data_IF_692238082334
#
_entry.id   IF_692238082334
#
_cell.length_a   1.000
_cell.length_b   1.000
_cell.length_c   1.000
_cell.angle_alpha   90.00
_cell.angle_beta   90.00
_cell.angle_gamma   90.00
#
_symmetry.space_group_name_H-M   'P 1'
#
loop_
_entity.id
_entity.type
_entity.pdbx_description
1 polymer ?
#
# COMPACT_ATOMS: atom_id res chain seq x y z
N UNK A 1 32.47 -54.12 -35.42
CA UNK A 1 33.42 -53.26 -34.94
C UNK A 1 33.44 -52.28 -35.57
N UNK A 2 33.07 -50.86 -34.28
CA UNK A 2 33.64 -49.45 -34.96
C UNK A 2 32.02 -48.74 -35.60
N UNK A 3 31.70 -48.14 -34.54
CA UNK A 3 30.41 -47.17 -35.06
C UNK A 3 31.78 -46.13 -35.74
N UNK A 4 32.15 -45.45 -36.95
CA UNK A 4 32.64 -44.33 -37.19
C UNK A 4 31.76 -42.98 -36.87
N UNK A 5 32.72 -42.84 -35.59
CA UNK A 5 32.12 -41.44 -35.34
C UNK A 5 32.44 -40.41 -36.01
N UNK A 6 31.19 -39.68 -36.60
CA UNK A 6 31.28 -38.49 -37.45
C UNK A 6 31.97 -37.44 -37.27
N UNK A 7 33.13 -37.47 -37.42
CA UNK A 7 34.08 -35.98 -37.10
C UNK A 7 32.93 -34.77 -37.85
N UNK A 8 32.89 -33.68 -37.15
CA UNK A 8 32.24 -32.72 -37.03
C UNK A 8 33.31 -31.76 -38.21
N UNK A 9 33.10 -31.57 -39.54
CA UNK A 9 33.80 -30.93 -40.40
C UNK A 9 34.13 -29.48 -39.60
N UNK A 10 35.34 -28.80 -39.64
CA UNK A 10 35.86 -27.61 -38.90
C UNK A 10 34.93 -26.44 -39.70
N UNK A 11 34.64 -26.64 -40.86
CA UNK A 11 33.79 -25.53 -41.59
C UNK A 11 32.37 -25.43 -40.94
N UNK A 12 32.12 -26.66 -40.50
CA UNK A 12 30.66 -27.15 -40.00
C UNK A 12 30.47 -26.42 -38.39
N UNK A 13 31.37 -26.21 -37.85
CA UNK A 13 31.93 -25.71 -36.23
C UNK A 13 31.82 -24.03 -36.21
N UNK A 14 32.90 -23.39 -37.58
CA UNK A 14 32.54 -22.11 -37.77
C UNK A 14 30.75 -21.74 -37.65
N UNK A 15 30.36 -22.30 -39.15
CA UNK A 15 28.82 -21.94 -39.16
C UNK A 15 28.24 -22.14 -37.59
N UNK A 16 28.21 -22.68 -36.93
CA UNK A 16 27.53 -23.08 -36.02
C UNK A 16 27.88 -21.93 -35.24
N UNK A 17 29.36 -21.59 -34.95
CA UNK A 17 29.52 -19.83 -33.61
C UNK A 17 29.34 -19.32 -34.46
N UNK A 18 28.98 -18.70 -36.00
CA UNK A 18 28.79 -17.53 -36.50
C UNK A 18 27.24 -17.24 -36.24
N UNK A 19 26.50 -18.82 -36.30
CA UNK A 19 24.99 -18.77 -36.12
C UNK A 19 23.96 -18.49 -34.72
N UNK A 20 25.10 -18.80 -33.85
CA UNK A 20 25.49 -18.65 -32.24
C UNK A 20 25.97 -17.24 -32.13
N UNK A 21 26.79 -16.83 -32.69
CA UNK A 21 26.94 -14.92 -32.51
C UNK A 21 26.06 -14.03 -32.85
N UNK A 22 24.95 -14.84 -34.15
CA UNK A 22 23.85 -13.63 -34.69
C UNK A 22 22.82 -14.08 -33.89
N UNK A 23 22.41 -15.19 -32.99
CA UNK A 23 21.40 -15.33 -32.53
C UNK A 23 21.56 -14.48 -30.65
N UNK A 24 23.07 -14.34 -30.14
CA UNK A 24 23.24 -13.97 -29.30
C UNK A 24 23.33 -11.98 -29.35
N UNK A 25 23.43 -11.56 -30.37
CA UNK A 25 23.27 -10.38 -31.25
C UNK A 25 21.89 -10.04 -30.75
N UNK A 26 20.99 -10.85 -31.70
CA UNK A 26 19.17 -10.51 -31.10
C UNK A 26 18.87 -10.82 -29.79
N UNK A 27 19.52 -11.71 -29.25
CA UNK A 27 19.26 -12.09 -27.68
C UNK A 27 19.95 -10.23 -27.12
N UNK A 28 20.93 -9.68 -27.01
CA UNK A 28 21.24 -8.21 -26.85
C UNK A 28 20.05 -7.48 -27.11
N UNK A 29 19.61 -7.28 -28.36
CA UNK A 29 18.77 -5.90 -28.77
C UNK A 29 17.30 -6.44 -28.00
N UNK A 30 17.15 -7.85 -27.92
CA UNK A 30 15.76 -8.09 -26.96
C UNK A 30 15.65 -7.45 -24.99
N UNK A 31 16.99 -7.59 -24.83
CA UNK A 31 17.32 -7.30 -23.55
C UNK A 31 17.34 -6.08 -23.65
N UNK A 32 18.45 -5.10 -24.75
CA UNK A 32 18.10 -3.74 -24.59
C UNK A 32 16.74 -3.24 -24.60
N UNK A 33 15.68 -3.79 -25.08
CA UNK A 33 14.44 -3.18 -25.37
C UNK A 33 13.86 -3.18 -24.14
N UNK A 34 14.36 -4.67 -23.56
CA UNK A 34 13.41 -4.92 -22.12
C UNK A 34 13.80 -4.09 -20.64
N UNK A 35 15.05 -3.75 -20.88
CA UNK A 35 15.39 -2.93 -19.91
C UNK A 35 15.09 -1.18 -20.27
N UNK A 36 15.18 -0.92 -21.47
CA UNK A 36 14.45 0.24 -21.59
C UNK A 36 12.74 0.64 -21.52
N UNK A 37 12.08 -0.74 -21.23
CA UNK A 37 10.65 -0.62 -20.72
C UNK A 37 10.68 -0.93 -19.17
N UNK A 38 11.32 -1.74 -18.71
CA UNK A 38 11.56 -1.84 -17.11
C UNK A 38 12.21 -0.37 -16.94
N UNK A 39 12.88 0.10 -17.14
CA UNK A 39 13.30 1.69 -16.69
C UNK A 39 11.97 2.68 -17.00
N UNK A 40 11.54 2.82 -17.87
CA UNK A 40 10.43 3.44 -18.31
C UNK A 40 8.99 3.05 -17.01
N UNK A 41 8.65 2.48 -16.91
CA UNK A 41 7.83 1.61 -15.49
C UNK A 41 8.69 1.97 -14.41
N UNK A 42 9.75 1.91 -14.08
CA UNK A 42 10.56 2.33 -13.10
C UNK A 42 10.13 3.80 -12.68
N UNK A 43 10.40 4.58 -13.92
CA UNK A 43 10.39 5.88 -13.61
C UNK A 43 8.32 6.70 -13.25
N UNK A 44 8.06 6.24 -14.03
CA UNK A 44 6.62 6.28 -13.71
C UNK A 44 6.05 5.94 -12.85
N UNK A 45 6.43 4.81 -11.96
CA UNK A 45 6.23 4.21 -10.60
C UNK A 45 6.80 5.28 -9.40
N UNK A 46 7.82 5.64 -9.57
CA UNK A 46 8.78 6.65 -9.03
C UNK A 46 7.94 7.78 -8.79
N UNK A 47 7.30 8.58 -9.89
CA UNK A 47 6.76 9.99 -9.68
C UNK A 47 4.99 9.45 -9.26
N UNK A 48 4.53 8.15 -9.86
CA UNK A 48 3.44 7.87 -9.00
C UNK A 48 3.42 8.08 -7.53
N UNK A 49 4.30 7.30 -6.78
CA UNK A 49 4.89 7.00 -5.43
C UNK A 49 5.05 8.28 -4.97
N UNK A 50 5.68 9.67 -5.88
CA UNK A 50 6.28 10.60 -5.08
C UNK A 50 4.83 11.67 -4.76
N UNK A 51 3.86 11.49 -5.89
CA UNK A 51 2.20 12.19 -5.98
C UNK A 51 1.82 11.60 -4.68
N UNK A 52 1.69 10.31 -4.56
CA UNK A 52 0.65 9.54 -3.52
C UNK A 52 1.25 9.92 -1.73
N UNK A 53 2.65 10.69 -2.20
CA UNK A 53 3.08 10.60 -0.88
C UNK A 53 2.70 12.00 -0.72
N UNK A 54 2.91 13.34 -1.74
CA UNK A 54 2.23 14.04 -1.26
C UNK A 54 1.00 14.45 -1.08
N UNK A 55 0.11 13.75 -1.60
CA UNK A 55 -1.26 13.76 -1.33
C UNK A 55 -1.83 12.91 -0.07
N UNK A 56 -0.78 12.02 0.15
CA UNK A 56 -1.09 11.56 2.11
C UNK A 56 -0.41 12.31 2.73
N UNK A 57 0.42 13.50 2.73
CA UNK A 57 1.39 14.35 3.25
C UNK A 57 0.46 15.54 3.50
N UNK A 58 -0.41 15.81 2.16
CA UNK A 58 -1.54 16.74 2.09
C UNK A 58 -3.01 16.16 3.10
N UNK A 59 -3.39 15.38 3.13
CA UNK A 59 -4.04 14.98 4.20
C UNK A 59 -3.83 14.88 5.75
N UNK A 60 -2.67 14.50 6.03
CA UNK A 60 -1.90 14.03 7.27
C UNK A 60 -1.81 15.72 7.73
N UNK A 61 -1.07 16.58 6.62
CA UNK A 61 -1.07 18.02 7.31
C UNK A 61 -2.80 18.82 7.63
N UNK A 62 -4.01 18.38 7.10
CA UNK A 62 -5.08 18.88 7.06
C UNK A 62 -5.52 17.67 8.71
N UNK A 63 -4.22 16.96 8.80
CA UNK A 63 -5.12 16.24 10.13
C UNK A 63 -3.94 16.21 11.07
N UNK A 64 -2.88 17.26 10.97
CA UNK A 64 -1.91 17.52 11.99
C UNK A 64 -2.59 18.94 12.38
N UNK A 65 -3.66 19.24 12.97
CA UNK A 65 -3.94 19.60 14.39
C UNK A 65 -3.49 18.82 15.35
N UNK A 66 -3.39 18.63 16.65
CA UNK A 66 -2.17 18.06 16.78
C UNK A 66 -2.95 16.55 17.80
N UNK A 67 -2.83 15.09 16.96
CA UNK A 67 -3.44 14.00 17.21
C UNK A 67 -2.41 13.59 18.66
N UNK A 68 -3.05 14.22 19.63
CA UNK A 68 -2.79 13.56 20.93
C UNK A 68 -3.18 12.43 21.29
N UNK A 69 -2.68 11.09 21.19
CA UNK A 69 -2.69 9.84 21.09
C UNK A 69 -3.86 9.48 21.84
N UNK A 70 -4.12 10.13 23.23
CA UNK A 70 -5.64 9.72 24.22
C UNK A 70 -6.35 10.30 24.05
N UNK A 71 -6.74 11.44 23.51
CA UNK A 71 -7.96 12.45 22.93
C UNK A 71 -8.39 11.61 21.40
N UNK A 72 -7.43 11.64 20.63
CA UNK A 72 -7.73 11.11 19.14
C UNK A 72 -8.96 10.52 19.15
N UNK A 73 -8.63 9.41 19.60
CA UNK A 73 -10.35 8.89 19.96
C UNK A 73 -10.98 8.54 19.97
N UNK A 74 -11.27 9.84 20.91
CA UNK A 74 -12.50 9.91 21.70
C UNK A 74 -12.96 11.08 20.79
N UNK A 75 -12.00 12.16 20.18
CA UNK A 75 -12.51 12.80 19.46
C UNK A 75 -12.86 12.91 18.08
N UNK A 76 -12.70 11.62 17.76
CA UNK A 76 -13.40 10.68 16.48
C UNK A 76 -14.26 10.19 16.74
N UNK A 77 -14.84 9.58 18.06
CA UNK A 77 -15.79 9.35 18.63
C UNK A 77 -16.86 10.39 18.60
N UNK A 78 -16.84 11.37 19.10
CA UNK A 78 -17.57 12.86 18.80
C UNK A 78 -17.96 13.42 17.95
N UNK A 79 -17.32 13.11 16.41
CA UNK A 79 -16.87 13.60 15.20
C UNK A 79 -18.09 12.99 14.43
N UNK A 80 -18.32 11.36 14.92
CA UNK A 80 -19.09 10.18 14.87
C UNK A 80 -20.91 10.84 15.14
N UNK A 81 -20.77 11.23 16.35
CA UNK A 81 -22.32 11.71 16.87
C UNK A 81 -22.19 12.71 16.89
N UNK A 82 -21.69 14.09 16.32
CA UNK A 82 -22.09 14.98 15.72
C UNK A 82 -22.50 15.05 14.61
N UNK A 83 -22.25 14.28 13.65
CA UNK A 83 -22.64 13.74 12.07
C UNK A 83 -23.71 12.69 12.48
N UNK A 84 -24.52 12.66 13.79
CA UNK A 84 -26.09 12.56 13.91
C UNK A 84 -26.01 11.03 13.85
N UNK A 85 -24.83 10.01 14.28
CA UNK A 85 -24.69 8.69 13.72
C UNK A 85 -24.65 8.46 15.61
N UNK A 86 -25.05 6.77 15.88
CA UNK A 86 -25.00 6.21 16.86
C UNK A 86 -23.11 5.57 17.43
N UNK A 87 -22.83 6.16 18.10
CA UNK A 87 -21.05 5.40 18.82
C UNK A 87 -21.59 4.72 19.71
N UNK A 88 -22.94 4.26 20.23
CA UNK A 88 -23.41 2.84 21.35
C UNK A 88 -23.38 1.33 20.84
N UNK A 89 -23.06 0.39 21.25
CA UNK A 89 -23.10 -0.59 21.17
C UNK A 89 -23.91 -1.47 20.31
N UNK A 90 -25.58 -0.79 20.77
CA UNK A 90 -26.66 -1.20 20.53
C UNK A 90 -26.83 -0.57 18.75
N UNK A 91 -26.10 0.40 18.53
CA UNK A 91 -27.09 0.85 17.62
C UNK A 91 -25.86 1.59 16.80
N UNK A 92 -24.31 0.89 16.89
CA UNK A 92 -23.46 1.68 16.58
C UNK A 92 -23.79 2.21 14.46
N UNK A 93 -23.41 3.01 14.48
CA UNK A 93 -22.77 3.36 13.22
C UNK A 93 -24.77 3.55 12.44
N UNK A 94 -26.05 3.37 12.86
CA UNK A 94 -27.04 3.93 12.73
C UNK A 94 -27.46 5.28 12.82
N UNK A 95 -28.75 6.10 12.17
CA UNK A 95 -28.48 7.72 12.11
C UNK A 95 -29.61 7.75 13.35
N UNK A 96 -28.97 9.21 14.69
CA UNK A 96 -29.83 9.09 15.60
C UNK A 96 -31.04 10.23 15.27
N UNK A 97 -32.17 9.80 15.87
CA UNK A 97 -32.97 10.98 16.30
C UNK A 97 -32.37 12.44 16.39
N UNK A 98 -32.58 13.30 15.19
CA UNK A 98 -32.24 15.04 15.60
C UNK A 98 -32.93 15.94 17.35
N UNK A 99 -34.43 15.07 17.30
CA UNK A 99 -34.92 15.19 18.85
C UNK A 99 -34.51 14.36 20.36
N UNK A 100 -33.77 13.59 20.00
CA UNK A 100 -33.17 13.11 21.14
C UNK A 100 -31.83 12.77 21.04
N UNK A 101 -31.27 12.94 22.71
CA UNK A 101 -29.41 12.52 22.69
C UNK A 101 -29.94 10.70 23.06
N UNK A 102 -29.01 9.79 22.83
CA UNK A 102 -28.73 8.45 23.35
C UNK A 102 -27.70 8.75 24.68
N UNK A 103 -28.46 8.32 25.89
CA UNK A 103 -27.46 8.43 26.79
C UNK A 103 -26.59 7.41 26.93
N UNK A 104 -26.55 6.40 26.32
CA UNK A 104 -25.40 5.54 25.93
C UNK A 104 -24.13 5.83 25.38
N UNK A 105 -24.74 6.76 24.17
CA UNK A 105 -23.11 7.63 23.52
C UNK A 105 -23.03 8.73 24.76
N UNK A 106 -23.55 9.64 25.36
CA UNK A 106 -23.26 10.30 26.45
C UNK A 106 -22.34 9.47 27.29
N UNK A 107 -22.63 8.06 27.95
CA UNK A 107 -22.03 7.85 28.74
C UNK A 107 -20.78 7.12 28.46
N UNK A 108 -20.53 7.02 27.22
CA UNK A 108 -19.63 6.95 26.44
C UNK A 108 -18.51 7.94 25.79
N UNK A 109 -19.31 9.22 25.85
CA UNK A 109 -18.61 10.51 25.72
C UNK A 109 -17.56 10.77 27.36
N UNK A 110 -18.18 10.51 28.13
CA UNK A 110 -17.95 10.98 29.47
C UNK A 110 -17.33 10.41 29.93
N UNK A 111 -17.13 9.33 30.09
CA UNK A 111 -16.56 7.88 30.98
C UNK A 111 -15.02 7.57 29.93
N UNK A 112 -15.10 7.58 29.10
CA UNK A 112 -13.65 7.02 28.21
C UNK A 112 -12.09 8.15 29.16
N UNK A 113 -12.55 9.15 29.63
CA UNK A 113 -11.49 9.59 30.69
C UNK A 113 -10.80 9.08 31.98
N UNK A 114 -11.73 8.49 32.96
CA UNK A 114 -11.85 8.10 33.85
C UNK A 114 -11.22 6.76 33.85
N UNK A 115 -9.91 6.14 33.92
CA UNK A 115 -9.70 5.03 34.36
C UNK A 115 -9.48 5.14 36.06
N UNK A 116 -10.45 4.78 36.51
CA UNK A 116 -11.37 3.70 37.85
C UNK A 116 -10.05 3.77 38.83
N UNK A 117 -8.98 4.17 39.65
CA UNK A 117 -7.89 4.12 40.28
C UNK A 117 -8.09 2.89 41.21
N UNK A 118 -7.59 1.65 41.08
CA UNK A 118 -7.90 0.45 41.53
C UNK A 118 -7.67 0.81 43.36
N UNK A 119 -8.95 0.98 43.91
CA UNK A 119 -8.86 1.20 45.44
C UNK A 119 -7.85 0.26 46.14
N UNK A 120 -7.01 0.83 46.88
CA UNK A 120 -5.98 0.31 47.68
C UNK A 120 -6.64 -0.41 48.66
N UNK A 121 -6.85 -1.36 48.80
CA UNK A 121 -7.18 -2.47 50.24
C UNK A 121 -5.54 -3.03 50.58
#
# INVERSE_FOLDING_TARGET
>A
METVGVVMDPYSKLQQLHDSMAKMTKTIESLENDILETLKENTELKVENQLLREKLDKMTAKSTEPIIKTQSGLESLRQIYNSGYHICNMYYGSHRDPSSDCMFCMDILDNFGEKKKPAKD
#
